data_IF_938984158906
#
_entry.id   IF_938984158906
#
_cell.length_a   1.000
_cell.length_b   1.000
_cell.length_c   1.000
_cell.angle_alpha   90.00
_cell.angle_beta   90.00
_cell.angle_gamma   90.00
#
_symmetry.space_group_name_H-M   'P 1'
#
loop_
_entity.id
_entity.type
_entity.pdbx_description
1 polymer ?
#
# COMPACT_ATOMS: atom_id res chain seq x y z
N UNK A 1 9.93 -1.30 15.37
CA UNK A 1 11.22 -0.71 15.06
C UNK A 1 11.97 -0.08 16.29
N UNK A 2 13.17 0.12 15.93
CA UNK A 2 13.66 1.05 17.35
C UNK A 2 13.93 2.66 17.33
N UNK A 3 14.10 3.34 18.57
CA UNK A 3 14.12 4.80 18.89
C UNK A 3 15.50 5.16 17.46
N UNK A 4 16.47 4.36 17.88
CA UNK A 4 17.48 4.81 16.94
C UNK A 4 17.24 4.71 15.58
N UNK A 5 16.57 2.90 15.07
CA UNK A 5 16.46 3.21 13.58
C UNK A 5 15.39 4.07 13.34
N UNK A 6 14.71 4.75 14.24
CA UNK A 6 13.39 5.72 13.69
C UNK A 6 13.84 7.09 13.36
N UNK A 7 15.09 7.35 13.94
CA UNK A 7 15.52 8.56 14.17
C UNK A 7 16.62 8.52 12.52
N UNK A 8 17.38 7.43 12.43
CA UNK A 8 18.20 7.42 10.89
C UNK A 8 17.61 7.61 10.19
N UNK A 9 15.89 7.10 10.23
CA UNK A 9 15.37 6.84 8.94
C UNK A 9 14.66 8.47 8.51
N UNK A 10 15.16 9.32 9.66
CA UNK A 10 14.56 10.84 9.60
C UNK A 10 15.47 11.87 9.22
N UNK A 11 16.68 11.00 9.03
CA UNK A 11 17.97 11.92 8.74
C UNK A 11 17.65 12.12 7.29
N UNK A 12 18.30 13.35 6.47
CA UNK A 12 18.46 13.48 5.15
C UNK A 12 19.51 12.85 4.46
N UNK A 13 18.90 12.13 3.15
CA UNK A 13 19.43 11.62 2.21
C UNK A 13 21.41 12.08 2.16
N UNK A 14 22.52 10.94 2.67
CA UNK A 14 23.46 11.62 2.49
C UNK A 14 23.91 11.98 0.79
N UNK A 15 25.08 12.36 0.58
CA UNK A 15 25.65 13.46 -0.49
C UNK A 15 26.93 11.95 -0.63
N UNK A 16 27.21 11.77 -2.12
CA UNK A 16 28.63 11.20 -2.30
C UNK A 16 29.46 11.41 -1.28
N UNK A 17 30.10 10.23 -1.02
CA UNK A 17 31.41 9.95 0.23
C UNK A 17 31.19 11.10 1.67
N UNK A 18 29.54 11.28 1.79
CA UNK A 18 29.61 12.41 2.53
C UNK A 18 28.66 11.78 3.84
N UNK A 19 28.52 11.70 4.63
CA UNK A 19 27.06 11.15 5.67
C UNK A 19 26.62 12.15 6.20
N UNK A 20 24.93 12.04 6.73
CA UNK A 20 24.37 12.60 6.81
C UNK A 20 24.48 12.33 8.32
N UNK A 21 24.49 13.32 9.14
CA UNK A 21 24.75 13.00 11.28
C UNK A 21 23.49 13.45 11.92
N UNK A 22 22.91 13.13 12.96
CA UNK A 22 22.21 13.61 14.02
C UNK A 22 22.21 13.01 15.39
N UNK A 23 21.50 13.14 16.10
CA UNK A 23 21.24 12.54 17.56
C UNK A 23 19.59 11.88 17.94
N UNK A 24 20.29 10.40 18.48
CA UNK A 24 19.42 9.89 19.12
C UNK A 24 19.07 9.46 20.98
N UNK A 25 17.98 9.33 21.25
CA UNK A 25 18.40 8.85 22.43
C UNK A 25 18.01 7.29 22.41
N UNK A 26 19.04 6.64 23.34
CA UNK A 26 18.54 4.91 22.78
C UNK A 26 17.07 4.66 24.43
N UNK A 27 17.20 3.66 24.52
CA UNK A 27 15.94 3.09 24.92
C UNK A 27 16.62 3.15 26.86
N UNK A 28 17.36 2.93 27.09
CA UNK A 28 18.09 3.28 28.47
C UNK A 28 18.28 4.75 28.74
N UNK A 29 18.37 5.93 27.82
CA UNK A 29 18.24 7.24 27.95
C UNK A 29 19.97 7.45 27.33
N UNK A 30 20.70 6.62 26.79
CA UNK A 30 21.97 7.30 26.37
C UNK A 30 21.67 8.61 25.07
N UNK A 31 22.37 9.21 25.08
CA UNK A 31 22.31 10.13 23.95
C UNK A 31 23.49 9.05 22.95
N UNK A 32 22.94 9.36 21.98
CA UNK A 32 23.79 8.26 21.02
C UNK A 32 24.24 9.49 19.71
N UNK A 33 25.32 9.68 19.17
CA UNK A 33 25.36 11.02 17.49
C UNK A 33 25.32 8.97 16.32
N UNK A 34 24.71 9.94 15.32
CA UNK A 34 24.33 9.18 14.09
C UNK A 34 25.16 9.04 13.10
N UNK A 35 25.77 8.40 12.41
CA UNK A 35 26.09 8.94 11.12
C UNK A 35 25.43 7.62 9.76
N UNK A 36 24.64 8.55 8.98
CA UNK A 36 24.02 7.46 7.98
C UNK A 36 24.77 7.72 7.12
N UNK A 37 25.67 6.47 6.02
CA UNK A 37 26.74 6.96 4.97
C UNK A 37 25.89 6.31 3.97
N UNK A 38 24.50 5.98 3.65
CA UNK A 38 24.19 5.33 2.91
C UNK A 38 22.76 4.75 2.84
N UNK A 39 22.17 5.15 1.68
CA UNK A 39 20.47 4.73 2.07
C UNK A 39 20.44 4.11 0.49
N UNK A 40 20.06 2.25 0.58
CA UNK A 40 19.62 2.00 -0.52
C UNK A 40 18.48 1.63 -0.68
N UNK A 41 18.39 1.81 -2.25
CA UNK A 41 16.74 1.76 -2.19
C UNK A 41 15.89 -0.28 -2.22
N UNK A 42 15.32 -0.41 -1.48
CA UNK A 42 14.62 -1.83 -1.41
C UNK A 42 14.31 -2.12 -2.69
N UNK A 43 14.66 -3.38 -3.56
CA UNK A 43 14.15 -3.91 -4.27
C UNK A 43 12.57 -4.52 -3.63
N UNK A 44 11.66 -4.35 -4.81
CA UNK A 44 10.64 -5.45 -4.90
C UNK A 44 10.64 -6.58 -5.09
N UNK A 45 11.03 -7.85 -5.29
CA UNK A 45 11.24 -9.24 -5.73
C UNK A 45 9.83 -9.43 -7.04
N UNK A 46 10.12 -9.59 -7.79
CA UNK A 46 9.27 -9.72 -9.04
C UNK A 46 7.57 -10.74 -8.39
N UNK A 47 7.72 -11.74 -7.92
CA UNK A 47 6.78 -11.93 -7.24
C UNK A 47 6.23 -11.74 -6.19
N UNK A 48 6.18 -10.39 -5.81
CA UNK A 48 5.86 -10.01 -4.67
C UNK A 48 5.31 -8.30 -5.39
N UNK A 49 5.84 -8.27 -6.71
CA UNK A 49 5.13 -7.23 -7.85
C UNK A 49 4.02 -7.87 -8.13
N UNK A 50 4.01 -8.97 -8.54
CA UNK A 50 2.76 -9.40 -9.17
C UNK A 50 1.53 -10.06 -8.26
N UNK A 51 2.38 -10.24 -7.18
CA UNK A 51 0.68 -10.59 -6.20
C UNK A 51 0.54 -9.18 -5.61
N UNK A 52 0.55 -7.77 -5.56
CA UNK A 52 0.63 -6.66 -5.78
C UNK A 52 -0.34 -6.31 -6.70
N UNK A 53 -0.01 -6.81 -8.20
CA UNK A 53 -0.83 -6.45 -9.19
C UNK A 53 -2.13 -7.08 -9.34
N UNK A 54 -1.86 -8.55 -9.25
CA UNK A 54 -3.17 -9.27 -8.82
C UNK A 54 -4.02 -9.15 -7.86
N UNK A 55 -3.43 -8.73 -6.29
CA UNK A 55 -4.27 -8.18 -5.49
C UNK A 55 -5.03 -6.75 -6.07
N UNK A 56 -4.52 -5.72 -6.30
CA UNK A 56 -5.48 -4.77 -7.00
C UNK A 56 -6.50 -5.04 -8.02
N UNK A 57 -5.89 -5.99 -9.07
CA UNK A 57 -6.64 -6.27 -10.27
C UNK A 57 -8.14 -7.02 -9.38
N UNK A 58 -7.89 -7.98 -8.33
CA UNK A 58 -8.78 -8.89 -7.87
C UNK A 58 -9.82 -7.85 -7.12
N UNK A 59 -9.63 -6.76 -6.35
CA UNK A 59 -10.01 -5.52 -5.72
C UNK A 59 -10.39 -4.70 -6.76
N UNK A 60 -10.55 -4.47 -7.80
CA UNK A 60 -11.06 -3.59 -8.89
C UNK A 60 -11.82 -4.74 -9.82
N UNK A 61 -11.53 -5.81 -9.95
CA UNK A 61 -12.41 -6.85 -10.62
C UNK A 61 -14.11 -7.07 -9.50
N UNK A 62 -13.70 -6.51 -8.28
CA UNK A 62 -15.09 -6.80 -7.58
C UNK A 62 -16.08 -5.69 -7.20
N UNK A 63 -15.48 -4.23 -7.55
CA UNK A 63 -15.72 -3.00 -7.90
C UNK A 63 -16.49 -3.02 -9.26
N UNK A 64 -15.64 -3.66 -10.05
CA UNK A 64 -16.32 -3.24 -11.83
C UNK A 64 -17.43 -4.17 -11.81
N UNK A 65 -17.37 -5.64 -11.57
CA UNK A 65 -18.11 -6.59 -11.14
C UNK A 65 -19.48 -5.72 -11.04
N UNK A 66 -19.99 -5.92 -9.46
CA UNK A 66 -20.85 -5.17 -8.80
C UNK A 66 -21.47 -4.17 -10.06
N UNK A 67 -21.07 -2.53 -10.27
CA UNK A 67 -21.77 -2.23 -11.24
C UNK A 67 -21.67 -2.41 -12.66
N UNK A 68 -21.37 -3.64 -13.30
CA UNK A 68 -21.93 -4.12 -14.17
C UNK A 68 -22.85 -4.38 -13.64
N UNK A 69 -22.99 -5.51 -13.03
CA UNK A 69 -24.00 -6.25 -11.98
C UNK A 69 -25.14 -5.41 -12.16
N UNK A 70 -25.38 -4.27 -11.56
CA UNK A 70 -25.90 -3.10 -11.01
C UNK A 70 -26.74 -2.38 -12.21
N UNK A 71 -25.42 -2.06 -13.16
CA UNK A 71 -25.86 -1.72 -14.53
C UNK A 71 -26.92 -2.37 -15.16
N UNK A 72 -26.48 -3.79 -15.49
CA UNK A 72 -27.42 -4.96 -15.78
C UNK A 72 -28.37 -4.92 -15.05
N UNK A 73 -28.52 -5.04 -14.25
CA UNK A 73 -30.21 -4.70 -13.44
C UNK A 73 -31.04 -3.51 -13.69
N UNK A 74 -30.17 -2.22 -13.39
CA UNK A 74 -31.04 -1.26 -13.91
C UNK A 74 -31.52 -1.21 -15.62
N UNK A 75 -30.90 -1.47 -16.42
CA UNK A 75 -31.18 -1.35 -17.93
C UNK A 75 -31.91 -2.93 -17.93
N UNK A 76 -31.71 -4.19 -17.84
CA UNK A 76 -33.08 -5.09 -17.79
C UNK A 76 -34.20 -4.85 -17.93
N UNK A 77 -34.49 -4.89 -18.91
CA UNK A 77 -36.78 -4.31 -18.82
C UNK A 77 -36.58 -5.90 -18.61
N UNK A 78 -36.85 -6.13 -17.58
CA UNK A 78 -37.50 -7.54 -16.51
C UNK A 78 -38.97 -7.47 -17.14
N UNK A 79 -39.72 -7.85 -17.98
CA UNK A 79 -41.00 -8.45 -18.38
C UNK A 79 -41.49 -9.62 -17.97
N UNK A 80 -42.22 -9.33 -16.15
CA UNK A 80 -42.82 -10.33 -15.82
C UNK A 80 -43.60 -10.82 -16.61
N UNK A 81 -43.89 -11.78 -17.20
CA UNK A 81 -44.97 -12.24 -17.78
C UNK A 81 -45.79 -12.37 -17.07
N UNK A 82 -47.19 -12.19 -17.48
CA UNK A 82 -48.62 -12.21 -16.35
C UNK A 82 -49.25 -13.50 -15.72
N UNK A 83 -47.92 -14.24 -15.11
CA UNK A 83 -47.94 -15.32 -14.58
C UNK A 83 -48.43 -14.94 -13.06
N UNK A 84 -48.31 -13.77 -12.70
CA UNK A 84 -48.38 -13.42 -11.58
C UNK A 84 -49.88 -12.59 -10.68
N UNK A 85 -50.77 -12.42 -11.95
CA UNK A 85 -51.89 -11.96 -11.78
C UNK A 85 -53.03 -12.55 -11.36
N UNK A 86 -52.82 -13.88 -10.82
CA UNK A 86 -54.17 -14.65 -10.09
C UNK A 86 -53.94 -14.56 -8.72
N UNK A 87 -54.99 -13.41 -8.07
CA UNK A 87 -55.67 -13.48 -6.86
C UNK A 87 -57.42 -12.88 -7.43
#
# INVERSE_FOLDING_TARGET
MTPISQAAFALPLPAKDKPSYGMATDMQGNVVLLALDEVKQGSMPEDQKKAMVQGITQNNAQIVFEALMSNLRKEAKIKIGDALEQQ
#
